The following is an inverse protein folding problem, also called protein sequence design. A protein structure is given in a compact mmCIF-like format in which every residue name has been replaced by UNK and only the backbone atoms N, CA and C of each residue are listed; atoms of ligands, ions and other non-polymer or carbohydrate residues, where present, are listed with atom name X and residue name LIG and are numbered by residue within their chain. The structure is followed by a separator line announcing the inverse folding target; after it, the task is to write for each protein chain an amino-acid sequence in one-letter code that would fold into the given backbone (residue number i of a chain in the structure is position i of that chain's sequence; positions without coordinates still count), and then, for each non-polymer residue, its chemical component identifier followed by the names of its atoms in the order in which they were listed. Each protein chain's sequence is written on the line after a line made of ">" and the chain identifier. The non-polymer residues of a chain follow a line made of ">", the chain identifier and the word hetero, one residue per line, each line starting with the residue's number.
data_IF_006631645296
#
_entry.id   IF_006631645296
#
_cell.length_a   1.000
_cell.length_b   1.000
_cell.length_c   1.000
_cell.angle_alpha   90.00
_cell.angle_beta   90.00
_cell.angle_gamma   90.00
#
_symmetry.space_group_name_H-M   'P 1'
#
loop_
_entity.id
_entity.type
_entity.pdbx_description
1 polymer ?
#
# COMPACT_ATOMS: atom_id res chain seq x y z
N UNK A 1 -9.98 0.04 -17.96
CA UNK A 1 -9.63 -1.28 -17.61
C UNK A 1 -9.73 -1.04 -16.36
N UNK A 2 -9.63 -2.39 -15.52
CA UNK A 2 -9.77 -2.60 -14.32
C UNK A 2 -8.20 -1.87 -13.48
N UNK A 3 -8.74 -1.19 -12.52
CA UNK A 3 -6.71 -0.97 -11.60
C UNK A 3 -6.66 -2.04 -10.82
N UNK A 4 -5.24 -1.96 -10.37
CA UNK A 4 -4.51 -2.18 -9.98
C UNK A 4 -5.54 -2.61 -8.50
N UNK A 5 -5.92 -1.74 -7.69
CA UNK A 5 -6.86 -1.40 -6.45
C UNK A 5 -8.11 -2.57 -6.38
N UNK A 6 -8.77 -2.82 -8.10
CA UNK A 6 -10.02 -2.82 -8.14
C UNK A 6 -9.84 -4.57 -8.40
N UNK A 7 -8.31 -5.15 -9.33
CA UNK A 7 -7.85 -6.13 -8.88
C UNK A 7 -7.22 -6.84 -8.04
N UNK A 8 -7.12 -6.22 -7.06
CA UNK A 8 -6.85 -6.88 -5.88
C UNK A 8 -7.64 -7.12 -4.89
N UNK A 9 -9.04 -5.77 -5.21
CA UNK A 9 -10.14 -6.23 -4.06
C UNK A 9 -11.30 -7.49 -4.43
N UNK A 10 -10.91 -7.26 -6.07
CA UNK A 10 -11.53 -8.64 -6.25
C UNK A 10 -10.74 -9.76 -6.40
N UNK A 11 -9.73 -10.00 -6.24
CA UNK A 11 -9.06 -11.62 -6.00
C UNK A 11 -9.24 -11.58 -4.25
N UNK A 12 -8.86 -10.45 -3.36
CA UNK A 12 -9.52 -10.54 -1.58
C UNK A 12 -10.65 -11.33 -1.57
N UNK A 13 -11.93 -10.46 -2.34
CA UNK A 13 -13.43 -11.12 -2.21
C UNK A 13 -13.44 -12.56 -2.68
N UNK A 14 -12.98 -13.16 -3.88
CA UNK A 14 -13.24 -14.51 -4.12
C UNK A 14 -12.72 -15.09 -3.66
N UNK A 15 -11.23 -14.87 -2.69
CA UNK A 15 -10.15 -15.83 -2.10
C UNK A 15 -11.43 -15.98 -0.80
N UNK A 16 -11.70 -14.90 0.18
CA UNK A 16 -12.37 -14.75 0.85
C UNK A 16 -13.81 -15.90 1.22
N UNK A 17 -14.20 -15.67 0.19
CA UNK A 17 -15.72 -16.68 -0.17
C UNK A 17 -14.93 -18.00 -0.38
N UNK A 18 -13.80 -18.61 -1.07
CA UNK A 18 -13.71 -19.92 -1.54
C UNK A 18 -12.94 -20.48 0.01
N UNK A 19 -12.00 -19.41 0.61
CA UNK A 19 -12.00 -20.18 2.03
C UNK A 19 -12.90 -20.65 3.09
N UNK A 20 -13.84 -19.53 3.09
CA UNK A 20 -15.16 -19.75 3.99
C UNK A 20 -16.12 -21.06 3.58
N UNK A 21 -16.02 -20.83 2.14
CA UNK A 21 -16.79 -22.72 1.72
C UNK A 21 -15.87 -23.51 1.90
N UNK A 22 -14.63 -23.55 2.05
CA UNK A 22 -13.40 -24.48 2.11
C UNK A 22 -13.61 -25.17 3.27
N UNK A 23 -13.52 -24.07 4.37
CA UNK A 23 -13.35 -24.48 6.09
C UNK A 23 -15.22 -25.28 6.38
N UNK A 24 -15.87 -25.00 5.32
CA UNK A 24 -17.07 -25.25 5.54
C UNK A 24 -17.19 -26.62 5.49
N UNK A 25 -16.77 -27.37 4.32
CA UNK A 25 -16.61 -28.42 3.91
C UNK A 25 -15.87 -28.85 4.81
N UNK A 26 -15.01 -28.47 5.60
CA UNK A 26 -14.01 -28.82 6.27
C UNK A 26 -14.66 -29.64 7.56
N UNK A 27 -15.85 -29.02 8.33
CA UNK A 27 -16.39 -29.00 9.31
C UNK A 27 -17.57 -30.00 8.67
N UNK A 28 -17.87 -30.47 7.37
CA UNK A 28 -18.81 -31.48 7.05
C UNK A 28 -17.77 -32.56 6.75
N UNK A 29 -16.77 -32.46 6.89
CA UNK A 29 -15.80 -34.28 6.46
C UNK A 29 -15.78 -34.15 4.91
N UNK A 30 -16.28 -33.45 3.67
CA UNK A 30 -16.41 -34.26 2.75
C UNK A 30 -15.51 -34.09 1.69
N UNK A 31 -13.76 -33.04 1.92
CA UNK A 31 -13.06 -32.62 0.89
C UNK A 31 -12.02 -33.05 1.02
N UNK A 32 -11.02 -32.35 -0.19
CA UNK A 32 -9.14 -32.60 -0.09
C UNK A 32 -9.11 -31.75 0.07
N UNK A 33 -7.84 -32.15 1.01
CA UNK A 33 -6.98 -31.51 1.81
C UNK A 33 -6.27 -29.89 1.30
N UNK A 34 -6.01 -30.58 0.36
CA UNK A 34 -4.33 -29.46 -0.50
C UNK A 34 -4.53 -27.93 -1.51
N UNK A 35 -6.19 -28.21 -1.74
CA UNK A 35 -6.38 -27.69 -3.07
C UNK A 35 -6.39 -25.98 -2.49
N UNK A 36 -7.27 -25.56 -1.61
CA UNK A 36 -6.96 -24.10 -0.97
C UNK A 36 -5.71 -23.68 -0.07
N UNK A 37 -5.46 -24.12 0.24
CA UNK A 37 -3.79 -23.52 0.96
C UNK A 37 -2.87 -23.16 -0.37
N UNK A 38 -2.67 -24.25 -1.59
CA UNK A 38 -1.96 -23.99 -2.89
C UNK A 38 -2.53 -22.82 -3.78
N UNK A 39 -3.59 -22.72 -3.56
CA UNK A 39 -4.38 -21.15 -3.97
C UNK A 39 -4.26 -20.16 -3.41
N UNK A 40 -4.74 -19.49 -2.22
CA UNK A 40 -4.09 -18.86 -0.93
C UNK A 40 -3.15 -18.33 -1.10
N UNK A 41 -2.02 -19.43 -1.32
CA UNK A 41 -0.76 -19.10 -0.68
C UNK A 41 -0.66 -18.46 -2.76
N UNK A 42 -0.94 -19.02 -3.81
CA UNK A 42 -0.71 -18.12 -5.36
C UNK A 42 -1.82 -16.67 -4.87
N UNK A 43 -2.86 -16.73 -4.21
CA UNK A 43 -3.05 -14.91 -4.51
C UNK A 43 -2.53 -14.35 -3.12
N UNK A 44 -2.39 -14.55 -2.31
CA UNK A 44 -0.82 -13.67 -1.37
C UNK A 44 0.11 -13.47 -2.00
N UNK A 45 0.50 -14.12 -2.93
CA UNK A 45 1.95 -13.36 -3.70
C UNK A 45 1.43 -12.74 -4.81
N UNK A 46 0.19 -13.12 -5.53
CA UNK A 46 -0.64 -11.89 -6.38
C UNK A 46 -0.70 -11.08 -5.54
N UNK A 47 -1.45 -10.69 -4.60
CA UNK A 47 -1.78 -9.82 -3.56
C UNK A 47 -0.82 -8.76 -3.38
N UNK A 48 0.27 -9.11 -2.80
CA UNK A 48 2.06 -9.20 -2.75
C UNK A 48 2.41 -8.41 -3.54
N UNK A 49 2.33 -8.38 -5.22
CA UNK A 49 2.58 -7.96 -5.78
C UNK A 49 1.86 -6.90 -6.74
N UNK A 50 0.41 -6.88 -6.17
CA UNK A 50 -0.11 -5.46 -6.50
C UNK A 50 0.18 -4.17 -5.51
N UNK A 51 0.44 -4.77 -4.13
CA UNK A 51 0.63 -4.00 -2.71
C UNK A 51 1.60 -2.95 -3.51
N UNK A 52 2.87 -3.87 -3.74
CA UNK A 52 3.98 -3.29 -3.87
C UNK A 52 4.38 -2.08 -5.20
N UNK A 53 3.25 -2.67 -6.20
CA UNK A 53 2.97 -1.92 -7.25
C UNK A 53 2.29 -0.51 -7.20
N UNK A 54 1.20 -0.64 -6.09
CA UNK A 54 0.42 0.53 -5.52
C UNK A 54 1.59 1.30 -4.81
N UNK A 55 2.37 0.61 -3.85
CA UNK A 55 3.38 1.87 -3.17
C UNK A 55 4.51 2.54 -3.99
N UNK A 56 4.67 1.72 -4.97
CA UNK A 56 5.42 2.27 -6.00
C UNK A 56 4.42 3.93 -6.71
N UNK A 57 3.12 3.42 -6.45
CA UNK A 57 2.83 5.10 -7.66
C UNK A 57 2.81 5.89 -6.74
N UNK A 58 2.25 5.42 -5.12
CA UNK A 58 2.47 6.68 -4.54
C UNK A 58 3.44 6.90 -4.36
N UNK A 59 4.62 6.50 -4.05
CA UNK A 59 6.19 7.29 -4.18
C UNK A 59 6.33 7.71 -5.56
N UNK A 60 6.37 7.28 -6.28
CA UNK A 60 6.34 8.50 -7.46
C UNK A 60 5.38 9.60 -7.84
N UNK A 61 4.46 9.78 -7.42
CA UNK A 61 3.12 10.43 -7.15
C UNK A 61 3.88 11.50 -6.24
N UNK A 62 4.52 10.88 -5.01
CA UNK A 62 5.24 11.93 -3.86
C UNK A 62 6.38 12.94 -4.76
N UNK A 63 7.01 12.17 -5.27
CA UNK A 63 8.56 12.86 -6.00
C UNK A 63 7.92 13.66 -7.12
N UNK A 64 6.52 13.60 -8.10
CA UNK A 64 6.29 14.11 -9.13
C UNK A 64 5.88 15.77 -8.41
N UNK A 65 5.25 15.84 -7.20
CA UNK A 65 4.49 17.00 -6.06
C UNK A 65 5.77 17.63 -5.68
N UNK A 66 6.92 16.98 -5.19
CA UNK A 66 7.66 17.87 -4.90
C UNK A 66 8.40 18.26 -6.30
N UNK A 67 8.77 17.46 -7.53
CA UNK A 67 9.32 18.52 -8.57
C UNK A 67 8.43 19.63 -9.00
N UNK A 68 7.55 19.50 -8.74
CA UNK A 68 6.14 20.78 -9.33
C UNK A 68 6.50 21.92 -8.07
N UNK A 69 6.73 21.23 -7.02
CA UNK A 69 6.81 22.00 -5.93
C UNK A 69 8.43 23.02 -6.21
N UNK A 70 8.94 22.73 -6.62
CA UNK A 70 10.18 23.37 -7.30
C UNK A 70 10.36 24.02 -8.56
N UNK A 71 9.56 23.95 -9.42
CA UNK A 71 9.04 24.36 -10.48
C UNK A 71 8.09 25.82 -10.12
N UNK A 72 6.79 25.52 -9.48
CA UNK A 72 6.40 26.63 -8.80
C UNK A 72 7.02 27.82 -8.13
N UNK A 73 7.85 27.20 -7.46
CA UNK A 73 8.70 28.23 -6.84
C UNK A 73 9.60 29.07 -7.38
N UNK A 74 10.54 28.28 -8.37
CA UNK A 74 11.39 29.29 -9.45
C UNK A 74 10.44 30.13 -10.29
N UNK A 75 9.36 29.52 -10.82
CA UNK A 75 8.44 30.27 -11.39
C UNK A 75 8.11 31.62 -10.89
N UNK A 76 7.58 31.41 -9.47
CA UNK A 76 7.72 32.50 -8.37
C UNK A 76 8.50 33.52 -8.75
N UNK A 77 9.71 32.76 -7.92
CA UNK A 77 11.07 33.63 -8.08
C UNK A 77 11.33 34.69 -9.02
N UNK A 78 11.20 34.08 -10.31
CA UNK A 78 11.31 34.64 -11.51
C UNK A 78 10.13 36.07 -11.51
N UNK A 79 9.17 35.53 -11.53
CA UNK A 79 7.72 36.21 -11.74
C UNK A 79 8.13 37.76 -10.79
N UNK A 80 8.33 37.71 -9.40
CA UNK A 80 8.82 38.38 -8.72
C UNK A 80 10.16 40.00 -9.03
N UNK A 81 10.94 38.71 -9.27
CA UNK A 81 12.37 39.33 -9.82
C UNK A 81 11.88 40.29 -11.48
N UNK A 82 11.52 39.37 -12.25
CA UNK A 82 11.27 40.40 -13.50
C UNK A 82 10.17 41.72 -13.19
N UNK A 83 9.12 41.67 -11.88
CA UNK A 83 8.52 42.71 -11.56
C UNK A 83 9.18 43.83 -10.98
N UNK A 84 10.31 43.37 -9.59
CA UNK A 84 11.07 44.36 -9.65
C UNK A 84 11.89 45.23 -10.53
N UNK A 85 12.18 44.63 -11.28
CA UNK A 85 12.96 45.48 -12.70
C UNK A 85 12.54 45.92 -13.75
N UNK A 86 10.74 45.17 -14.26
CA UNK A 86 9.53 46.46 -14.73
C UNK A 86 10.12 47.95 -14.06
N UNK A 87 9.72 47.95 -12.23
CA UNK A 87 9.51 48.80 -11.91
C UNK A 87 10.93 49.77 -11.24
N UNK A 88 11.88 49.07 -11.60
CA UNK A 88 13.52 49.71 -11.53
C UNK A 88 13.75 50.85 -13.51
N UNK A 89 12.95 49.71 -14.17
CA UNK A 89 12.95 50.38 -15.76
C UNK A 89 12.60 51.94 -15.70
N UNK A 90 11.21 51.67 -15.00
CA UNK A 90 10.08 52.55 -15.31
C UNK A 90 10.67 53.46 -14.02
N UNK A 91 11.60 53.82 -13.58
CA UNK A 91 11.86 54.55 -12.96
C UNK A 91 13.23 55.17 -13.51
N UNK A 92 13.71 54.65 -14.27
CA UNK A 92 14.96 55.15 -15.38
C UNK A 92 14.74 55.84 -16.28
N UNK A 93 12.95 55.26 -16.84
CA UNK A 93 12.79 55.72 -18.18
C UNK A 93 12.90 55.23 -18.76
N UNK A 94 13.36 53.97 -18.67
CA UNK A 94 13.93 52.63 -19.89
C UNK A 94 12.90 51.70 -20.51
N UNK A 95 11.31 52.63 -21.13
CA UNK A 95 10.36 52.11 -21.40
C UNK A 95 10.14 50.70 -21.90
N UNK A 96 11.01 50.64 -22.95
CA UNK A 96 11.28 49.26 -23.76
C UNK A 96 12.16 48.10 -22.56
N UNK A 97 12.85 48.64 -21.89
CA UNK A 97 12.91 47.62 -20.56
C UNK A 97 12.26 47.30 -19.65
N UNK A 98 11.00 47.80 -19.25
CA UNK A 98 10.01 48.00 -18.57
C UNK A 98 9.23 47.30 -18.97
N UNK A 99 8.45 47.63 -20.74
CA UNK A 99 7.45 46.49 -21.43
C UNK A 99 7.88 44.85 -21.25
N UNK A 100 9.74 44.57 -21.56
CA UNK A 100 9.71 43.28 -21.80
C UNK A 100 9.66 42.54 -20.84
N UNK A 101 10.37 43.15 -19.29
CA UNK A 101 10.27 42.78 -17.96
C UNK A 101 9.21 42.72 -17.50
N UNK A 102 7.97 43.29 -17.79
CA UNK A 102 6.57 43.32 -17.59
C UNK A 102 5.63 41.87 -18.41
N UNK A 103 6.12 41.68 -19.64
CA UNK A 103 6.00 40.64 -20.31
C UNK A 103 6.62 39.13 -19.22
N UNK A 104 7.79 39.03 -19.43
CA UNK A 104 8.08 37.99 -18.57
C UNK A 104 7.63 38.12 -17.36
N UNK A 105 7.27 39.02 -16.26
CA UNK A 105 6.52 39.05 -15.51
C UNK A 105 5.50 38.31 -15.26
N UNK A 106 4.95 38.38 -16.37
CA UNK A 106 3.41 37.91 -16.55
C UNK A 106 3.49 36.45 -17.02
N UNK A 107 3.89 36.35 -18.01
CA UNK A 107 4.46 34.73 -18.22
C UNK A 107 4.71 34.07 -17.14
N UNK A 108 6.13 34.18 -16.21
CA UNK A 108 6.14 33.46 -14.83
C UNK A 108 5.42 33.54 -13.95
N UNK A 109 3.76 34.55 -13.94
CA UNK A 109 2.96 34.24 -12.83
C UNK A 109 1.91 33.37 -13.38
N UNK A 110 1.60 33.43 -14.94
CA UNK A 110 0.64 32.44 -15.37
C UNK A 110 1.30 30.65 -15.06
N UNK A 111 3.04 30.51 -15.56
CA UNK A 111 3.20 29.39 -15.08
C UNK A 111 2.99 29.30 -13.78
N UNK A 112 3.28 30.09 -12.56
CA UNK A 112 3.15 29.84 -11.39
C UNK A 112 1.58 29.07 -10.83
N UNK A 113 0.72 30.26 -11.29
CA UNK A 113 -0.81 29.68 -11.05
C UNK A 113 -0.92 28.22 -11.84
N UNK A 114 -0.68 27.94 -12.65
CA UNK A 114 -0.85 26.72 -13.29
C UNK A 114 -0.33 25.49 -12.71
N UNK A 115 1.46 25.64 -12.12
CA UNK A 115 1.82 24.64 -11.29
C UNK A 115 0.53 24.67 -9.69
N UNK A 116 0.63 25.23 -9.10
CA UNK A 116 -0.24 25.55 -8.08
C UNK A 116 -1.58 24.79 -8.24
N UNK A 117 -1.98 24.78 -9.41
CA UNK A 117 -3.49 24.08 -9.78
C UNK A 117 -2.92 22.63 -9.92
N UNK A 118 -2.18 22.44 -10.61
CA UNK A 118 -1.83 20.53 -10.77
C UNK A 118 -1.67 20.16 -9.33
N UNK A 119 -0.81 20.79 -8.13
CA UNK A 119 -0.38 20.68 -7.18
C UNK A 119 -1.55 20.40 -6.20
N UNK A 120 -2.42 21.45 -6.08
CA UNK A 120 -3.97 21.20 -5.98
C UNK A 120 -4.44 19.97 -6.01
N UNK A 121 -4.25 19.70 -7.38
CA UNK A 121 -5.43 18.84 -8.18
C UNK A 121 -4.52 17.28 -7.41
N UNK A 122 -3.18 17.27 -7.90
CA UNK A 122 -2.23 16.29 -7.28
C UNK A 122 -1.99 15.70 -6.12
N UNK A 123 -2.20 16.28 -4.99
CA UNK A 123 -1.99 16.14 -3.30
C UNK A 123 -3.53 15.60 -3.55
N UNK A 124 -4.69 15.96 -3.89
CA UNK A 124 -6.24 15.53 -3.54
C UNK A 124 -5.96 13.74 -3.95
N UNK A 125 -5.64 13.78 -5.20
CA UNK A 125 -5.18 12.18 -5.87
C UNK A 125 -4.63 11.39 -4.68
N UNK A 126 -3.39 12.28 -4.26
CA UNK A 126 -1.98 11.40 -3.61
C UNK A 126 -2.90 10.97 -2.09
N UNK A 127 -4.23 11.69 -1.63
CA UNK A 127 -4.73 11.43 -0.01
C UNK A 127 -5.53 10.03 -0.53
N UNK A 128 -6.12 10.33 -1.98
CA UNK A 128 -6.86 9.45 -2.24
C UNK A 128 -6.12 7.39 -2.73
N UNK A 129 -4.92 7.73 -3.38
CA UNK A 129 -3.90 6.80 -3.49
C UNK A 129 -3.49 6.11 -2.18
N UNK A 130 -3.26 6.74 -1.08
CA UNK A 130 -2.37 6.66 -0.14
C UNK A 130 -3.59 5.74 0.87
N UNK A 131 -4.73 6.47 1.03
CA UNK A 131 -5.97 5.36 1.67
C UNK A 131 -5.96 4.42 1.06
N UNK A 132 -6.05 4.55 -0.20
CA UNK A 132 -6.01 3.03 -0.96
C UNK A 132 -4.99 2.03 -0.98
N UNK A 133 -4.36 2.36 -0.95
CA UNK A 133 -2.82 1.59 -0.63
C UNK A 133 -2.72 1.24 0.88
N UNK A 134 -3.31 1.83 2.18
CA UNK A 134 -3.72 1.45 3.33
C UNK A 134 -4.56 0.25 3.54
N UNK A 135 -5.62 0.87 2.33
CA UNK A 135 -6.64 -0.32 2.60
C UNK A 135 -6.30 -1.78 1.44
N UNK A 136 -5.42 -1.54 1.08
CA UNK A 136 -4.62 -3.20 0.88
C UNK A 136 -3.86 -3.80 1.63
N UNK A 137 -3.31 -2.99 2.07
CA UNK A 137 -2.15 -3.36 2.97
C UNK A 137 -3.11 -4.28 4.38
N UNK A 138 -4.24 -3.60 4.81
CA UNK A 138 -5.28 -4.30 5.46
C UNK A 138 -5.25 -5.22 5.32
N UNK A 139 -5.76 -5.63 4.19
CA UNK A 139 -6.54 -6.96 3.64
C UNK A 139 -5.61 -7.94 3.60
N UNK A 140 -4.16 -7.39 2.55
CA UNK A 140 -3.44 -8.76 2.89
C UNK A 140 -2.79 -8.96 4.35
N UNK A 141 -2.91 -8.61 5.01
CA UNK A 141 -2.72 -8.94 6.60
C UNK A 141 -3.93 -9.63 6.72
N UNK A 142 -5.05 -9.47 6.74
CA UNK A 142 -6.15 -10.37 6.66
C UNK A 142 -5.90 -11.70 5.65
N UNK A 143 -5.20 -11.37 4.81
CA UNK A 143 -5.43 -12.32 3.80
C UNK A 143 -4.05 -13.68 4.41
N UNK A 144 -3.04 -12.77 5.22
CA UNK A 144 -2.10 -13.68 5.86
C UNK A 144 -2.25 -14.59 7.04
N UNK A 145 -3.53 -13.40 7.96
CA UNK A 145 -3.86 -14.54 9.02
C UNK A 145 -5.14 -15.11 8.63
N UNK A 146 -5.62 -15.42 7.59
CA UNK A 146 -6.47 -16.67 7.20
C UNK A 146 -5.64 -17.10 6.97
N UNK A 147 -4.40 -17.54 5.86
CA UNK A 147 -3.39 -18.57 5.90
C UNK A 147 -3.23 -19.21 7.40
N UNK A 148 -2.32 -18.73 8.35
CA UNK A 148 -2.31 -19.11 9.62
C UNK A 148 -3.85 -19.90 10.34
N UNK A 149 -4.81 -19.65 10.01
CA UNK A 149 -5.92 -19.94 10.71
C UNK A 149 -6.35 -21.32 10.07
N UNK A 150 -6.23 -21.14 8.55
CA UNK A 150 -6.24 -22.25 7.64
C UNK A 150 -4.77 -23.88 8.27
N UNK A 151 -3.80 -23.15 8.24
CA UNK A 151 -2.64 -24.33 8.39
C UNK A 151 -2.61 -24.93 9.85
N UNK A 152 -2.75 -23.99 10.89
CA UNK A 152 -3.33 -24.34 12.34
C UNK A 152 -4.45 -25.08 12.77
N UNK A 153 -5.14 -25.07 11.75
CA UNK A 153 -6.96 -26.25 11.76
C UNK A 153 -6.17 -26.91 11.33
N UNK A 154 -5.49 -27.18 9.77
CA UNK A 154 -4.38 -28.65 9.11
C UNK A 154 -3.78 -29.74 10.24
N UNK A 155 -3.13 -28.54 11.11
CA UNK A 155 -2.12 -29.08 11.49
C UNK A 155 -3.27 -30.13 12.87
N UNK A 156 -4.05 -29.18 13.53
CA UNK A 156 -5.06 -29.95 14.64
C UNK A 156 -5.23 -31.17 14.36
N UNK A 157 -5.89 -31.42 12.74
CA UNK A 157 -6.19 -32.21 12.29
C UNK A 157 -5.26 -33.65 12.20
N UNK A 158 -4.49 -33.04 11.47
CA UNK A 158 -3.05 -34.31 11.16
C UNK A 158 -2.87 -34.53 13.09
N UNK A 159 -2.72 -33.91 14.02
CA UNK A 159 -2.41 -34.67 15.50
C UNK A 159 -3.59 -35.13 15.50
N UNK A 160 -4.84 -34.88 15.43
CA UNK A 160 -5.96 -36.10 15.97
C UNK A 160 -5.96 -37.32 15.02
N UNK A 161 -5.85 -37.08 13.80
CA UNK A 161 -5.43 -38.40 12.95
C UNK A 161 -4.44 -39.38 13.73
N UNK A 162 -3.01 -39.25 13.87
CA UNK A 162 -2.25 -39.70 14.21
C UNK A 162 -2.44 -39.88 15.83
N UNK A 163 -3.36 -39.49 16.53
CA UNK A 163 -3.43 -39.73 18.39
C UNK A 163 -4.76 -40.46 17.90
N UNK A 164 -5.49 -40.60 16.82
CA UNK A 164 -6.70 -41.73 17.08
C UNK A 164 -5.94 -42.94 15.93
N UNK A 165 -4.53 -42.99 15.42
CA UNK A 165 -4.12 -44.01 14.99
C UNK A 165 -3.05 -45.06 16.27
N UNK A 166 -2.75 -43.75 16.95
CA UNK A 166 -2.12 -44.43 18.03
C UNK A 166 -2.75 -44.82 18.99
N UNK A 167 -4.23 -44.87 19.44
CA UNK A 167 -4.88 -45.04 20.14
C UNK A 167 -6.08 -45.90 19.79
N UNK A 168 -6.35 -46.29 18.41
CA UNK A 168 -7.33 -46.84 17.97
C UNK A 168 -6.44 -48.36 17.15
N UNK A 169 -4.92 -48.05 16.87
CA UNK A 169 -4.51 -49.43 16.68
C UNK A 169 -3.85 -49.94 17.87
N UNK A 170 -4.41 -51.48 18.13
CA UNK A 170 -3.44 -52.40 18.62
C UNK A 170 -2.16 -52.72 18.63
N UNK A 171 -1.84 -52.56 20.00
CA UNK A 171 -0.17 -52.11 19.68
C UNK A 171 0.43 -53.23 18.50
N UNK A 172 0.52 -53.35 17.25
CA UNK A 172 1.61 -53.70 16.00
C UNK A 172 2.12 -52.90 15.53
N UNK A 173 3.15 -52.48 15.26
CA UNK A 173 4.13 -51.81 14.35
C UNK A 173 4.25 -50.30 13.80
N UNK A 174 5.26 -49.70 14.05
CA UNK A 174 5.78 -48.59 13.70
C UNK A 174 5.18 -47.17 13.63
N UNK A 175 6.04 -46.64 14.57
CA UNK A 175 6.19 -45.08 14.40
C UNK A 175 6.30 -44.32 13.13
N UNK A 176 5.08 -43.62 12.56
CA UNK A 176 4.86 -42.87 11.43
C UNK A 176 5.59 -41.73 11.04
N UNK A 177 6.50 -41.15 12.20
CA UNK A 177 7.17 -39.68 12.37
C UNK A 177 8.74 -39.74 11.33
N UNK A 178 7.94 -40.10 9.74
CA UNK A 178 9.02 -40.02 8.82
C UNK A 178 8.64 -38.81 8.66
N UNK A 179 10.08 -37.74 8.78
CA UNK A 179 10.61 -36.90 8.51
C UNK A 179 10.43 -36.07 7.53
N UNK A 180 9.37 -36.12 6.71
CA UNK A 180 9.19 -35.57 5.17
C UNK A 180 7.98 -34.00 5.58
N UNK A 181 8.12 -33.81 6.51
CA UNK A 181 7.37 -32.42 6.97
C UNK A 181 8.33 -31.63 6.97
N UNK A 182 9.68 -31.32 7.44
CA UNK A 182 10.55 -30.54 7.85
C UNK A 182 10.79 -29.72 6.67
N UNK A 183 9.89 -29.80 5.40
CA UNK A 183 10.52 -28.76 3.98
C UNK A 183 9.35 -27.86 3.90
N UNK A 184 8.19 -27.76 5.00
CA UNK A 184 7.50 -26.19 4.57
C UNK A 184 7.17 -25.26 5.57
N UNK A 185 7.63 -24.21 5.65
CA UNK A 185 7.77 -23.01 5.97
C UNK A 185 9.10 -22.75 6.79
N UNK A 186 9.87 -22.13 5.35
CA UNK A 186 10.41 -20.91 6.26
C UNK A 186 10.57 -19.86 4.75
N UNK A 187 9.55 -19.56 4.36
CA UNK A 187 9.90 -17.95 3.36
C UNK A 187 9.69 -16.80 4.48
N UNK A 188 10.78 -15.88 4.94
CA UNK A 188 11.09 -14.80 5.50
C UNK A 188 10.01 -14.04 5.02
N UNK A 189 9.14 -13.90 5.84
CA UNK A 189 8.76 -12.38 5.64
C UNK A 189 8.95 -11.27 5.15
N UNK A 190 8.92 -10.82 4.38
CA UNK A 190 9.29 -9.45 4.11
C UNK A 190 8.55 -8.77 4.54
N UNK A 191 8.84 -8.25 6.19
CA UNK A 191 8.21 -6.63 6.76
C UNK A 191 7.48 -6.08 6.18
N UNK A 192 6.96 -5.57 5.93
CA UNK A 192 6.21 -4.87 5.30
C UNK A 192 6.66 -3.34 5.69
N UNK A 193 6.97 -2.65 5.03
CA UNK A 193 8.06 -1.14 5.88
C UNK A 193 7.41 -0.83 6.89
N UNK A 194 8.28 -0.47 8.03
CA UNK A 194 7.52 -0.30 9.80
C UNK A 194 7.71 1.46 9.95
N UNK A 195 8.52 2.16 8.60
CA UNK A 195 8.34 3.51 9.17
C UNK A 195 7.36 4.59 8.86
N UNK A 196 6.45 3.51 8.09
CA UNK A 196 4.74 4.36 7.67
C UNK A 196 3.58 4.30 9.01
N UNK A 197 4.32 3.57 9.92
CA UNK A 197 3.65 3.17 10.99
C UNK A 197 3.98 4.29 12.01
N UNK A 198 5.72 4.23 12.27
CA UNK A 198 6.06 5.01 13.32
C UNK A 198 5.76 6.70 13.02
N UNK A 199 5.64 6.99 12.23
CA UNK A 199 4.66 8.60 11.30
C UNK A 199 3.33 8.80 11.95
N UNK A 200 2.46 7.81 11.80
CA UNK A 200 1.07 7.80 12.04
C UNK A 200 1.02 7.28 13.13
N UNK A 201 1.33 6.90 14.30
CA UNK A 201 1.84 6.79 15.79
C UNK A 201 2.11 7.98 16.67
N UNK A 202 3.15 9.05 16.06
CA UNK A 202 3.25 10.10 16.12
C UNK A 202 2.38 11.19 16.04
N UNK A 203 2.11 10.85 14.79
CA UNK A 203 0.70 12.01 14.29
C UNK A 203 -0.61 12.19 15.21
N UNK A 204 -0.79 10.45 15.71
CA UNK A 204 -1.91 10.31 16.91
C UNK A 204 -1.59 10.67 18.28
N UNK A 205 -0.48 10.54 18.39
CA UNK A 205 -0.15 10.87 20.00
C UNK A 205 0.20 12.19 20.43
N UNK A 206 0.47 13.00 18.83
CA UNK A 206 0.15 14.07 19.00
C UNK A 206 -1.03 14.90 19.48
N UNK A 207 -1.82 14.58 18.33
CA UNK A 207 -3.00 14.79 18.98
C UNK A 207 -4.04 14.61 19.58
N UNK A 208 -3.90 13.01 20.96
CA UNK A 208 -3.94 12.69 21.92
C UNK A 208 -3.72 13.87 22.52
N UNK A 209 -2.46 14.25 22.85
CA UNK A 209 -1.82 15.32 23.48
C UNK A 209 -2.26 16.91 23.36
N UNK A 210 -2.88 17.14 22.28
CA UNK A 210 -3.59 18.40 22.00
C UNK A 210 -5.49 18.40 22.36
N UNK A 211 -5.67 16.98 22.65
CA UNK A 211 -7.09 16.48 22.94
C UNK A 211 -6.92 16.77 24.60
N UNK A 212 -6.12 16.08 25.45
CA UNK A 212 -5.35 15.70 26.57
C UNK A 212 -5.31 17.17 27.23
N UNK A 213 -4.98 18.22 26.71
CA UNK A 213 -4.65 19.66 27.05
C UNK A 213 -5.50 20.69 27.22
N UNK A 214 -6.87 20.39 26.96
CA UNK A 214 -8.35 21.15 27.11
C UNK A 214 -9.24 20.59 27.82
#
# INVERSE_FOLDING_TARGET
>A
MKTPFDQFRDLANELTKEISKEMKKYQDKEAPRTSGEAELNRHIRGAEKEALSVERLVERQKALLEELATKRDDAKQMADKRYEQTELAKKAGEEKLAERAALESKHYGEQYRYFEGLIDEGTRELDALERRALEMRLKLDEMQNKRYEFAMRQNMDLLKGALDQIFGADTSKSHPFTEEEEKKESAPEESIDSADEDDFEAKLKELERRFKQD
#
